data_IF_255446330602
#
_entry.id   IF_255446330602
#
_cell.length_a   1.000
_cell.length_b   1.000
_cell.length_c   1.000
_cell.angle_alpha   90.00
_cell.angle_beta   90.00
_cell.angle_gamma   90.00
#
_symmetry.space_group_name_H-M   'P 1'
#
loop_
_entity.id
_entity.type
_entity.pdbx_description
1 polymer ?
#
# COMPACT_ATOMS: atom_id res chain seq x y z
N UNK A 1 0.00 -14.56 14.65
CA UNK A 1 1.12 -15.36 14.37
C UNK A 1 1.63 -14.43 13.11
N UNK A 2 2.25 -13.36 13.56
CA UNK A 2 3.38 -12.91 11.92
C UNK A 2 4.45 -13.86 12.25
N UNK A 3 5.07 -14.43 10.62
CA UNK A 3 6.27 -15.24 10.93
C UNK A 3 6.91 -14.28 10.06
N UNK A 4 8.01 -14.25 10.35
CA UNK A 4 8.92 -13.72 9.99
C UNK A 4 9.38 -12.87 8.53
N UNK A 5 9.52 -11.87 8.70
CA UNK A 5 9.97 -10.87 7.87
C UNK A 5 11.11 -10.94 7.24
N UNK A 6 12.15 -11.90 7.82
CA UNK A 6 13.62 -12.16 6.91
C UNK A 6 13.07 -13.48 6.17
N UNK A 7 12.04 -14.55 6.00
CA UNK A 7 11.96 -15.58 5.13
C UNK A 7 11.12 -15.07 4.23
N UNK A 8 10.53 -14.44 4.05
CA UNK A 8 9.61 -13.68 3.24
C UNK A 8 11.16 -12.93 1.96
N UNK A 9 11.63 -11.76 2.85
CA UNK A 9 12.67 -11.10 1.46
C UNK A 9 13.91 -12.07 1.08
N UNK A 10 14.26 -13.46 1.88
CA UNK A 10 15.29 -14.01 1.14
C UNK A 10 14.21 -15.30 0.14
N UNK A 11 12.90 -15.54 0.04
CA UNK A 11 12.10 -16.44 -0.74
C UNK A 11 11.93 -15.80 -2.00
N UNK A 12 11.96 -13.78 -2.06
CA UNK A 12 11.43 -13.39 -2.81
C UNK A 12 12.55 -12.21 -3.80
N UNK A 13 14.04 -12.40 -2.88
CA UNK A 13 15.20 -12.29 -3.88
C UNK A 13 16.29 -13.45 -4.61
N UNK A 14 15.27 -14.91 -3.49
CA UNK A 14 15.77 -16.21 -4.61
C UNK A 14 15.34 -15.82 -5.69
N UNK A 15 14.17 -15.42 -5.94
CA UNK A 15 13.39 -15.71 -6.95
C UNK A 15 13.34 -14.67 -8.03
N UNK A 16 14.55 -13.45 -7.84
CA UNK A 16 14.44 -12.69 -8.43
C UNK A 16 13.60 -10.97 -8.28
N UNK A 17 12.92 -11.19 -7.49
CA UNK A 17 12.22 -10.40 -7.34
C UNK A 17 12.60 -9.26 -6.00
N UNK A 18 12.38 -7.42 -6.54
CA UNK A 18 12.61 -6.78 -5.13
C UNK A 18 11.40 -6.86 -4.04
N UNK A 19 12.41 -6.84 -2.82
CA UNK A 19 11.71 -7.08 -1.66
C UNK A 19 11.25 -5.40 -1.45
N UNK A 20 10.26 -4.59 -1.17
CA UNK A 20 10.18 -3.72 -0.08
C UNK A 20 8.97 -3.60 1.02
N UNK A 21 9.72 -3.40 2.13
CA UNK A 21 8.58 -3.36 3.63
C UNK A 21 8.48 -2.32 3.88
N UNK A 22 7.27 -1.50 3.60
CA UNK A 22 6.75 -0.16 3.76
C UNK A 22 5.95 -0.54 5.35
N UNK A 23 6.71 0.06 6.71
CA UNK A 23 6.02 -0.70 7.81
C UNK A 23 4.95 0.54 8.16
N UNK A 24 3.92 -0.35 7.93
CA UNK A 24 2.37 0.68 8.37
C UNK A 24 1.77 -0.57 9.15
N UNK A 25 2.03 0.11 10.77
CA UNK A 25 1.35 -0.62 11.96
C UNK A 25 -0.15 -0.05 12.36
N UNK A 26 -0.33 1.28 12.20
CA UNK A 26 -1.83 2.10 12.41
C UNK A 26 -1.87 3.17 11.43
N UNK A 27 -3.27 3.88 11.52
CA UNK A 27 -3.31 4.49 11.06
C UNK A 27 -3.22 5.98 11.05
N UNK A 28 -1.78 6.10 12.51
CA UNK A 28 -1.28 6.94 12.12
C UNK A 28 0.25 6.81 11.28
N UNK A 29 0.59 5.59 10.49
CA UNK A 29 1.23 5.37 9.72
C UNK A 29 0.72 5.51 8.45
N UNK A 30 -0.32 6.27 7.82
CA UNK A 30 -0.90 6.32 7.01
C UNK A 30 -0.27 7.70 6.72
N UNK A 31 0.87 8.14 6.05
CA UNK A 31 1.66 9.13 5.65
C UNK A 31 2.02 9.19 4.50
N UNK A 32 2.17 10.78 4.15
CA UNK A 32 2.63 11.14 2.59
C UNK A 32 4.54 10.20 2.59
N UNK A 33 4.94 9.91 2.65
CA UNK A 33 6.51 9.63 3.30
C UNK A 33 6.20 7.95 2.90
N UNK A 34 5.14 7.05 3.78
CA UNK A 34 4.85 5.60 3.17
C UNK A 34 4.15 5.52 1.79
N UNK A 35 3.10 6.75 1.55
CA UNK A 35 2.90 6.42 0.17
C UNK A 35 3.39 6.54 -1.35
N UNK A 36 4.73 8.26 -1.04
CA UNK A 36 5.59 7.76 -1.78
C UNK A 36 6.67 6.82 -1.81
N UNK A 37 6.73 5.71 -0.93
CA UNK A 37 7.49 4.66 -0.92
C UNK A 37 6.81 3.79 -1.90
N UNK A 38 5.84 3.61 -1.68
CA UNK A 38 4.88 2.83 -2.63
C UNK A 38 4.43 3.12 -3.86
N UNK A 39 4.39 4.47 -3.98
CA UNK A 39 4.70 5.05 -5.40
C UNK A 39 6.09 4.56 -6.18
N UNK A 40 6.97 5.17 -5.72
CA UNK A 40 8.28 4.60 -5.95
C UNK A 40 8.39 2.96 -6.31
N UNK A 41 7.86 1.99 -5.23
CA UNK A 41 8.09 0.56 -5.39
C UNK A 41 7.47 0.30 -6.45
N UNK A 42 6.11 0.99 -7.38
CA UNK A 42 5.36 0.38 -8.25
C UNK A 42 5.75 1.06 -9.84
N UNK A 43 6.94 2.82 -9.37
CA UNK A 43 7.15 3.25 -10.57
C UNK A 43 8.31 2.49 -10.71
N UNK A 44 9.08 1.56 -10.20
CA UNK A 44 10.50 1.15 -10.80
C UNK A 44 9.76 -0.12 -10.43
N UNK A 45 9.22 -0.54 -10.59
CA UNK A 45 8.83 -1.88 -11.18
C UNK A 45 7.23 -1.95 -12.08
N UNK A 46 7.52 -0.62 -12.96
CA UNK A 46 6.27 -0.42 -14.24
C UNK A 46 6.58 -1.01 -15.57
N UNK A 47 5.19 -1.98 -15.62
CA UNK A 47 5.49 -3.14 -16.51
C UNK A 47 5.99 -4.26 -16.17
N UNK A 48 5.66 -4.90 -14.60
CA UNK A 48 6.00 -6.17 -14.18
C UNK A 48 4.42 -6.50 -13.23
N UNK A 49 4.62 -7.50 -13.19
CA UNK A 49 3.80 -7.93 -11.61
C UNK A 49 3.76 -8.03 -10.47
N UNK A 50 3.66 -6.39 -9.67
CA UNK A 50 3.88 -6.49 -8.97
C UNK A 50 2.45 -6.95 -7.13
N UNK A 51 3.46 -7.75 -7.19
CA UNK A 51 2.45 -8.51 -5.66
C UNK A 51 2.45 -7.69 -4.45
N UNK A 52 1.59 -6.99 -3.92
CA UNK A 52 1.74 -6.23 -2.40
C UNK A 52 0.15 -6.79 -1.50
N UNK A 53 0.91 -7.45 -0.54
CA UNK A 53 0.49 -8.01 0.95
C UNK A 53 0.91 -7.45 1.49
N UNK A 54 0.02 -7.20 2.93
CA UNK A 54 0.05 -7.37 4.78
C UNK A 54 -1.19 -8.15 4.81
N UNK A 55 -1.00 -8.23 6.57
CA UNK A 55 -1.55 -9.35 7.23
C UNK A 55 -2.88 -9.18 7.11
N UNK A 56 -3.54 -8.38 6.03
CA UNK A 56 -5.08 -8.06 6.42
C UNK A 56 -5.57 -7.41 5.10
N UNK A 57 -5.01 -6.89 4.12
CA UNK A 57 -5.55 -5.90 2.81
C UNK A 57 -5.62 -4.61 3.29
N UNK A 58 -6.11 -4.05 4.21
CA UNK A 58 -6.38 -3.16 4.73
C UNK A 58 -5.58 -1.94 4.96
N UNK A 59 -4.05 -2.20 4.68
CA UNK A 59 -3.06 -1.84 4.77
C UNK A 59 -2.61 -0.80 3.67
N UNK A 60 -2.86 -1.98 2.58
CA UNK A 60 -2.48 -1.80 1.16
C UNK A 60 -3.37 -0.76 0.28
N UNK A 61 -4.48 -1.24 0.64
CA UNK A 61 -5.88 -0.71 0.57
C UNK A 61 -5.77 0.70 0.93
N UNK A 62 -5.81 1.10 1.65
CA UNK A 62 -5.61 2.46 2.18
C UNK A 62 -4.07 3.17 1.85
N UNK A 63 -3.21 2.98 1.85
CA UNK A 63 -2.08 3.38 0.91
C UNK A 63 -2.37 3.36 -0.96
N UNK A 64 -3.07 2.64 -1.17
CA UNK A 64 -3.61 2.89 -2.39
C UNK A 64 -4.26 4.07 -2.93
N UNK A 65 -5.50 4.02 -1.71
CA UNK A 65 -6.61 5.12 -1.48
C UNK A 65 -5.91 6.44 -1.51
N UNK A 66 -4.98 6.85 -0.89
CA UNK A 66 -4.42 8.01 -0.70
C UNK A 66 -3.01 8.19 -1.60
N UNK A 67 -2.62 7.11 -2.21
CA UNK A 67 -1.45 7.26 -3.53
C UNK A 67 -2.64 7.66 -4.68
N UNK A 68 -3.68 7.38 -4.61
CA UNK A 68 -4.44 7.56 -5.99
C UNK A 68 -5.07 9.44 -5.53
N UNK A 69 -5.61 9.54 -4.57
CA UNK A 69 -6.05 11.27 -4.53
C UNK A 69 -4.82 12.16 -4.55
N UNK A 70 -4.20 12.10 -3.74
CA UNK A 70 -2.73 12.65 -3.49
C UNK A 70 -1.71 12.93 -4.44
N UNK A 71 -0.98 12.13 -5.64
CA UNK A 71 -0.32 11.61 -6.22
C UNK A 71 -0.75 12.03 -7.67
N UNK A 72 -1.83 11.34 -7.69
CA UNK A 72 -2.32 11.13 -9.20
C UNK A 72 -3.71 11.81 -9.38
N UNK A 73 -4.50 12.63 -8.79
CA UNK A 73 -5.42 13.20 -9.04
C UNK A 73 -6.62 13.05 -8.79
N UNK A 74 -7.31 11.60 -8.42
CA UNK A 74 -8.34 11.32 -8.13
C UNK A 74 -9.15 11.99 -7.57
N UNK A 75 -10.65 11.65 -7.40
CA UNK A 75 -11.41 12.20 -6.84
C UNK A 75 -11.45 11.50 -5.26
N UNK A 76 -11.78 12.19 -4.02
CA UNK A 76 -11.74 11.40 -2.59
C UNK A 76 -12.69 10.00 -3.06
N UNK A 77 -13.83 10.12 -4.36
CA UNK A 77 -14.57 8.71 -3.59
C UNK A 77 -13.99 7.80 -5.09
N UNK A 78 -13.15 8.52 -6.24
CA UNK A 78 -12.63 7.66 -6.86
C UNK A 78 -11.38 6.55 -6.10
N UNK A 79 -10.75 7.54 -4.80
CA UNK A 79 -9.29 7.24 -4.24
C UNK A 79 -10.47 5.79 -2.90
N UNK A 80 -11.13 6.06 -2.59
CA UNK A 80 -12.34 5.19 -1.70
C UNK A 80 -12.40 3.85 -2.44
N UNK A 81 -12.66 3.99 -3.54
CA UNK A 81 -12.66 2.60 -4.59
C UNK A 81 -12.10 1.83 -4.71
N UNK A 82 -11.16 2.61 -5.76
CA UNK A 82 -9.68 1.82 -5.55
C UNK A 82 -8.76 1.27 -4.03
N UNK A 83 -9.16 1.90 -2.97
CA UNK A 83 -8.62 1.34 -1.66
C UNK A 83 -9.92 0.12 -1.37
N UNK A 84 -10.76 0.36 -1.64
CA UNK A 84 -12.03 -0.88 -1.70
C UNK A 84 -11.18 -2.25 -2.11
N UNK A 85 -11.48 -1.78 -3.83
CA UNK A 85 -11.10 -3.20 -4.35
C UNK A 85 -9.69 -3.97 -3.89
N UNK A 86 -8.92 -2.47 -3.64
CA UNK A 86 -7.23 -3.65 -3.22
C UNK A 86 -7.81 -4.08 -1.93
N UNK A 87 -8.69 -4.10 -0.99
CA UNK A 87 -8.88 -4.81 0.58
C UNK A 87 -9.08 -4.03 1.66
N UNK A 88 -8.99 -2.97 1.46
CA UNK A 88 -9.67 -2.01 2.42
C UNK A 88 -10.98 -1.89 2.90
N UNK A 89 -11.16 -2.08 4.41
CA UNK A 89 -12.67 -1.86 4.95
C UNK A 89 -12.39 -1.01 5.82
N UNK A 90 -12.20 -1.76 7.01
CA UNK A 90 -11.68 -0.58 8.21
C UNK A 90 -11.41 0.24 8.21
N UNK A 91 -10.10 0.86 7.51
CA UNK A 91 -9.50 2.05 7.45
C UNK A 91 -10.10 3.08 6.33
N UNK A 92 -11.37 2.69 6.06
CA UNK A 92 -11.76 3.88 5.34
C UNK A 92 -12.48 4.86 6.00
N UNK A 93 -12.73 5.08 7.15
CA UNK A 93 -13.15 6.07 7.82
C UNK A 93 -11.71 6.71 8.34
N UNK A 94 -10.98 6.26 8.67
CA UNK A 94 -9.75 7.33 8.77
C UNK A 94 -8.82 8.12 7.28
N UNK A 95 -8.88 7.01 6.51
CA UNK A 95 -8.66 7.96 4.86
C UNK A 95 -9.49 8.90 4.46
N UNK A 96 -10.69 8.70 4.88
CA UNK A 96 -11.57 9.57 4.40
C UNK A 96 -11.13 11.34 5.04
N UNK A 97 -11.03 11.24 5.97
CA UNK A 97 -10.55 12.40 6.89
C UNK A 97 -8.76 13.01 6.40
N UNK A 98 -8.40 12.05 5.45
CA UNK A 98 -6.89 12.09 5.02
C UNK A 98 -6.65 12.78 3.48
N UNK A 99 -8.16 12.45 3.11
CA UNK A 99 -8.25 12.87 1.33
C UNK A 99 -8.47 14.42 1.31
N UNK A 100 -8.11 14.54 -0.07
CA UNK A 100 -8.03 15.96 -0.33
C UNK A 100 -8.94 16.28 -1.63
#
# INVERSE_FOLDING_TARGET
GEQTVLDERAAVEKAGLSYVSIPVASAADLTEANVLALDRALAEHAGEKVLVHCASGNRVGALLALRANWLHGASAEEAIIIGQEAGMTRLEAPVRKLLR
#
